data_IF_099875519586
#
_entry.id   IF_099875519586
#
_cell.length_a   1.000
_cell.length_b   1.000
_cell.length_c   1.000
_cell.angle_alpha   90.00
_cell.angle_beta   90.00
_cell.angle_gamma   90.00
#
_symmetry.space_group_name_H-M   'P 1'
#
loop_
_entity.id
_entity.type
_entity.pdbx_description
1 polymer ?
#
# COMPACT_ATOMS: atom_id res chain seq x y z
N UNK A 1 39.41 -4.81 -29.03
CA UNK A 1 39.89 -3.70 -28.22
C UNK A 1 38.74 -2.52 -28.10
N UNK A 2 37.76 -2.70 -27.17
CA UNK A 2 36.96 -1.48 -27.06
C UNK A 2 36.67 -1.57 -26.16
N UNK A 3 37.28 -0.51 -25.18
CA UNK A 3 36.93 0.18 -23.82
C UNK A 3 35.38 0.47 -23.12
N UNK A 4 34.65 -0.07 -22.58
CA UNK A 4 33.67 0.15 -22.07
C UNK A 4 33.60 1.19 -20.37
N UNK A 5 33.33 2.64 -21.08
CA UNK A 5 33.41 3.20 -20.16
C UNK A 5 32.77 3.32 -19.01
N UNK A 6 33.26 3.37 -17.55
CA UNK A 6 32.20 3.12 -16.52
C UNK A 6 31.63 4.70 -16.39
N UNK A 7 30.22 4.37 -15.67
CA UNK A 7 29.70 5.95 -15.80
C UNK A 7 29.50 6.14 -14.37
N UNK A 8 30.11 7.11 -13.33
CA UNK A 8 30.28 7.54 -12.68
C UNK A 8 29.00 7.29 -11.54
N UNK A 9 28.97 6.77 -10.34
CA UNK A 9 27.68 6.71 -9.94
C UNK A 9 27.94 7.97 -8.87
N UNK A 10 27.07 9.49 -9.15
CA UNK A 10 26.83 10.45 -9.14
C UNK A 10 26.36 10.54 -7.41
N UNK A 11 27.41 10.81 -6.64
CA UNK A 11 26.73 10.67 -4.78
C UNK A 11 25.34 11.87 -5.22
N UNK A 12 24.11 11.39 -4.50
CA UNK A 12 23.56 12.37 -4.15
C UNK A 12 24.08 13.38 -2.93
N UNK A 13 23.38 14.43 -3.31
CA UNK A 13 23.65 15.46 -2.76
C UNK A 13 23.48 14.89 -1.23
N UNK A 14 24.15 15.01 0.39
CA UNK A 14 23.22 14.90 1.87
C UNK A 14 22.09 16.23 1.75
N UNK A 15 21.27 15.54 1.95
CA UNK A 15 20.34 16.56 2.32
C UNK A 15 20.48 17.43 3.29
N UNK A 16 20.92 18.45 3.09
CA UNK A 16 21.22 19.31 4.24
C UNK A 16 19.91 19.22 5.36
N UNK A 17 20.40 18.85 6.63
CA UNK A 17 19.21 19.01 7.43
C UNK A 17 18.48 20.45 7.77
N UNK A 18 17.58 21.04 6.95
CA UNK A 18 16.97 22.20 6.86
C UNK A 18 16.27 22.25 8.54
N UNK A 19 17.00 23.25 9.66
CA UNK A 19 16.26 23.49 10.93
C UNK A 19 15.24 23.91 11.18
N UNK A 20 14.37 23.35 10.84
CA UNK A 20 12.64 23.83 10.54
C UNK A 20 12.53 23.21 11.97
N UNK A 21 11.31 23.19 13.04
CA UNK A 21 10.76 22.81 13.17
C UNK A 21 9.93 21.88 12.71
N UNK A 22 9.80 20.22 13.94
CA UNK A 22 8.61 19.22 13.20
C UNK A 22 7.24 19.67 13.21
N UNK A 23 6.46 19.50 12.34
CA UNK A 23 5.23 19.81 12.56
C UNK A 23 4.39 19.42 13.79
N UNK A 24 3.37 20.00 13.72
CA UNK A 24 2.79 20.05 15.18
C UNK A 24 1.84 19.20 14.78
N UNK A 25 1.44 18.52 15.69
CA UNK A 25 -0.22 17.61 15.69
C UNK A 25 -1.25 18.37 14.62
N UNK A 26 -1.65 19.40 15.21
CA UNK A 26 -2.75 20.32 14.53
C UNK A 26 -2.55 20.89 13.14
N UNK A 27 -0.95 21.17 13.26
CA UNK A 27 -0.53 21.20 12.06
C UNK A 27 -0.47 20.18 10.95
N UNK A 28 -0.36 19.10 10.98
CA UNK A 28 -0.41 17.59 10.34
C UNK A 28 -2.02 17.46 10.16
N UNK A 29 -3.10 17.53 11.44
CA UNK A 29 -4.37 17.35 10.95
C UNK A 29 -5.20 18.21 9.99
N UNK A 30 -4.51 19.52 10.16
CA UNK A 30 -4.74 20.51 9.01
C UNK A 30 -4.56 20.01 7.74
N UNK A 31 -3.18 19.70 7.60
CA UNK A 31 -2.76 19.24 6.48
C UNK A 31 -3.34 18.27 6.03
N UNK A 32 -3.94 17.24 6.74
CA UNK A 32 -4.55 16.02 6.26
C UNK A 32 -5.77 15.97 5.88
N UNK A 33 -6.39 16.89 7.03
CA UNK A 33 -7.69 17.61 6.11
C UNK A 33 -7.89 18.09 4.82
N UNK A 34 -6.80 19.35 4.68
CA UNK A 34 -7.23 19.47 3.07
C UNK A 34 -7.02 18.48 1.91
N UNK A 35 -6.36 17.43 1.86
CA UNK A 35 -6.31 16.30 1.39
C UNK A 35 -7.90 15.37 1.26
N UNK A 36 -8.68 15.52 1.49
CA UNK A 36 -10.01 15.09 1.76
C UNK A 36 -10.65 15.07 0.43
N UNK A 37 -10.60 14.38 -0.25
CA UNK A 37 -10.59 14.29 -1.53
C UNK A 37 -10.08 14.04 -2.80
N UNK A 38 -8.73 14.20 -2.30
CA UNK A 38 -7.99 13.82 -2.79
C UNK A 38 -7.15 12.88 -3.38
N UNK A 39 -7.09 12.32 -4.57
CA UNK A 39 -6.60 11.07 -5.59
C UNK A 39 -5.05 10.81 -5.81
N UNK A 40 -4.51 9.84 -5.77
CA UNK A 40 -3.09 9.41 -5.67
C UNK A 40 -3.06 8.27 -6.95
N UNK A 41 -2.46 8.46 -7.70
CA UNK A 41 -2.19 6.81 -8.05
C UNK A 41 -0.71 6.54 -8.59
N UNK A 42 -1.01 4.86 -7.99
CA UNK A 42 0.85 4.97 -8.30
C UNK A 42 1.34 4.79 -9.27
N UNK A 43 2.61 5.53 -8.83
CA UNK A 43 3.36 5.21 -10.45
C UNK A 43 3.66 4.30 -11.59
N UNK A 44 3.76 3.35 -10.30
CA UNK A 44 4.45 1.88 -11.07
C UNK A 44 2.51 0.80 -10.84
N UNK A 45 3.10 -0.66 -11.68
CA UNK A 45 1.93 -1.47 -11.87
C UNK A 45 2.57 -2.63 -10.68
N UNK A 46 1.58 -3.10 -10.59
CA UNK A 46 1.81 -4.53 -9.51
C UNK A 46 1.61 -5.63 -10.35
N UNK A 47 2.59 -6.67 -10.55
CA UNK A 47 2.44 -7.78 -12.24
C UNK A 47 2.03 -8.68 -11.06
N UNK A 48 0.86 -9.34 -11.52
CA UNK A 48 0.46 -10.82 -10.36
C UNK A 48 1.38 -12.01 -11.28
N UNK A 49 2.35 -12.63 -10.27
CA UNK A 49 2.99 -13.74 -10.79
C UNK A 49 2.66 -15.37 -10.16
N UNK A 50 2.90 -15.87 -11.28
CA UNK A 50 2.50 -17.36 -10.84
C UNK A 50 2.79 -18.11 -9.53
N UNK A 51 4.00 -17.58 -9.17
CA UNK A 51 4.74 -18.20 -8.01
C UNK A 51 4.42 -17.43 -6.56
N UNK A 52 3.99 -16.27 -7.43
CA UNK A 52 3.32 -15.27 -5.91
C UNK A 52 1.86 -15.80 -5.35
N UNK A 53 1.05 -15.91 -6.82
CA UNK A 53 -0.41 -16.84 -6.08
C UNK A 53 -0.06 -17.98 -5.20
N UNK A 54 0.65 -18.46 -6.07
CA UNK A 54 1.41 -19.87 -5.46
C UNK A 54 2.02 -20.25 -3.60
N UNK A 55 2.36 -19.03 -4.16
CA UNK A 55 3.73 -18.59 -2.38
C UNK A 55 2.12 -17.97 -1.50
N UNK A 56 1.86 -17.09 -1.70
CA UNK A 56 0.30 -16.44 -1.04
C UNK A 56 -0.79 -17.62 -0.64
N UNK A 57 -1.12 -18.11 -1.62
CA UNK A 57 -2.19 -19.39 -1.13
C UNK A 57 -1.52 -20.17 -0.42
N UNK A 58 -0.38 -20.52 0.01
CA UNK A 58 0.33 -21.62 0.61
C UNK A 58 0.49 -21.15 2.16
N UNK A 59 0.80 -19.53 2.21
CA UNK A 59 1.09 -19.06 3.30
C UNK A 59 -0.32 -18.76 4.18
N UNK A 60 -1.47 -18.51 3.53
CA UNK A 60 -2.66 -18.67 4.06
C UNK A 60 -3.61 -19.88 4.27
N UNK A 61 -2.38 -20.92 3.73
CA UNK A 61 -3.03 -22.11 3.80
C UNK A 61 -4.55 -22.39 3.14
N UNK A 62 -4.46 -21.55 1.86
CA UNK A 62 -5.71 -21.88 0.88
C UNK A 62 -5.06 -22.71 -0.47
N UNK A 63 -6.07 -23.96 0.32
CA UNK A 63 -5.49 -25.07 -0.76
C UNK A 63 -6.36 -25.24 -2.01
N UNK A 64 -7.43 -24.17 -2.26
CA UNK A 64 -8.07 -24.04 -3.43
C UNK A 64 -7.64 -24.21 -5.13
N UNK A 65 -8.05 -25.38 -5.90
CA UNK A 65 -7.25 -25.95 -7.00
C UNK A 65 -6.69 -24.72 -7.46
N UNK A 66 -7.96 -23.51 -7.79
CA UNK A 66 -7.72 -22.41 -8.67
C UNK A 66 -6.27 -21.52 -8.72
N UNK A 67 -5.39 -21.65 -7.63
CA UNK A 67 -4.30 -21.40 -7.09
C UNK A 67 -3.02 -21.76 -8.18
N UNK A 68 -3.06 -23.35 -7.86
CA UNK A 68 -2.23 -23.97 -8.56
C UNK A 68 -2.07 -24.23 -9.48
N UNK A 69 -3.19 -24.60 -10.61
CA UNK A 69 -3.03 -25.26 -11.75
C UNK A 69 -3.75 -24.50 -12.61
N UNK A 70 -3.52 -24.64 -14.05
CA UNK A 70 -4.42 -23.93 -14.72
C UNK A 70 -5.23 -25.29 -15.14
N UNK A 71 -5.67 -26.42 -14.65
CA UNK A 71 -6.24 -27.61 -15.21
C UNK A 71 -7.28 -27.08 -13.59
N UNK A 72 -6.98 -26.69 -12.38
CA UNK A 72 -7.67 -26.24 -11.52
C UNK A 72 -8.55 -25.09 -12.04
N UNK A 73 -7.55 -24.45 -12.36
CA UNK A 73 -8.85 -22.76 -12.68
C UNK A 73 -9.66 -23.38 -13.85
N UNK A 74 -9.50 -23.66 -14.62
CA UNK A 74 -9.76 -24.21 -15.76
C UNK A 74 -11.67 -25.36 -15.00
N UNK A 75 -11.35 -25.81 -14.03
CA UNK A 75 -12.90 -26.86 -13.91
C UNK A 75 -13.45 -25.91 -12.70
N UNK A 76 -12.99 -24.55 -12.86
CA UNK A 76 -13.95 -23.05 -12.05
C UNK A 76 -14.26 -22.37 -12.94
N UNK A 77 -14.19 -22.56 -14.36
CA UNK A 77 -14.38 -21.86 -15.22
C UNK A 77 -13.52 -20.54 -15.21
N UNK A 78 -12.15 -20.19 -14.75
CA UNK A 78 -11.30 -19.72 -15.17
C UNK A 78 -10.26 -19.87 -16.24
N UNK A 79 -9.85 -19.19 -17.21
CA UNK A 79 -9.27 -19.31 -18.03
C UNK A 79 -7.36 -19.16 -17.43
N UNK A 80 -7.46 -18.74 -16.55
CA UNK A 80 -5.85 -18.55 -15.53
C UNK A 80 -5.78 -19.21 -14.38
N UNK A 81 -4.41 -18.76 -13.76
CA UNK A 81 -4.69 -19.10 -12.38
C UNK A 81 -5.35 -17.94 -11.89
N UNK A 82 -6.13 -18.02 -10.61
CA UNK A 82 -6.46 -16.48 -10.14
C UNK A 82 -5.90 -16.77 -8.58
N UNK A 83 -5.79 -15.21 -7.99
CA UNK A 83 -5.14 -15.19 -7.01
C UNK A 83 -5.96 -15.55 -5.81
N UNK A 84 -5.86 -15.42 -4.41
CA UNK A 84 -6.80 -15.92 -3.45
C UNK A 84 -7.48 -14.18 -2.98
N UNK A 85 -8.90 -14.71 -2.77
CA UNK A 85 -9.19 -13.38 -2.30
C UNK A 85 -8.59 -12.02 -1.01
N UNK A 86 -7.97 -12.59 -0.29
CA UNK A 86 -6.67 -12.34 0.84
C UNK A 86 -6.21 -11.82 0.22
N UNK A 87 -5.48 -11.73 -1.47
CA UNK A 87 -4.07 -11.62 -1.74
C UNK A 87 -4.21 -9.81 -2.05
N UNK A 88 -5.53 -8.85 -1.68
CA UNK A 88 -5.44 -7.77 -1.57
C UNK A 88 -4.83 -7.38 -0.70
N UNK A 89 -4.57 -7.98 0.78
CA UNK A 89 -3.60 -7.49 1.80
C UNK A 89 -2.10 -7.05 1.17
N UNK A 90 -1.54 -7.80 0.26
CA UNK A 90 -0.35 -7.22 -0.52
C UNK A 90 -0.29 -5.89 -1.16
N UNK A 91 -1.58 -5.73 -2.15
CA UNK A 91 -1.74 -4.58 -3.05
C UNK A 91 -1.69 -3.29 -1.66
N UNK A 92 -2.43 -3.71 -1.00
CA UNK A 92 -3.23 -2.75 0.06
C UNK A 92 -2.08 -2.25 0.97
N UNK A 93 -1.19 -3.12 1.18
CA UNK A 93 -0.21 -2.33 1.85
C UNK A 93 1.03 -1.38 1.22
N UNK A 94 1.32 -2.07 -0.03
CA UNK A 94 2.24 -1.21 -1.27
C UNK A 94 1.60 0.02 -1.94
N UNK A 95 -0.27 0.58 -1.55
CA UNK A 95 -0.53 1.45 -2.15
C UNK A 95 -0.99 3.07 -0.70
N UNK A 96 -1.02 1.80 0.37
CA UNK A 96 -1.24 2.52 1.62
C UNK A 96 0.29 3.30 1.93
N UNK A 97 1.16 2.67 1.77
CA UNK A 97 3.06 2.97 2.25
C UNK A 97 3.33 4.32 1.55
N UNK A 98 2.80 4.04 -0.29
CA UNK A 98 2.51 5.09 -0.95
C UNK A 98 2.22 6.33 -0.67
N UNK A 99 0.82 6.13 -0.47
CA UNK A 99 0.19 7.63 0.15
C UNK A 99 0.35 8.40 1.02
N UNK A 100 0.98 7.60 2.27
CA UNK A 100 1.73 8.11 3.44
C UNK A 100 3.06 8.46 3.52
N UNK A 101 3.82 8.06 2.50
CA UNK A 101 5.05 8.63 2.73
C UNK A 101 5.28 9.75 1.95
N UNK A 102 4.52 9.72 0.41
CA UNK A 102 4.23 10.95 -0.67
C UNK A 102 3.41 12.30 -0.38
N UNK A 103 2.36 11.89 0.01
CA UNK A 103 0.91 12.71 0.51
C UNK A 103 0.70 12.68 1.50
N UNK A 104 -0.30 11.79 2.61
CA UNK A 104 -0.25 12.19 4.05
C UNK A 104 0.75 11.82 4.86
N UNK A 105 1.55 13.35 4.98
CA UNK A 105 2.76 12.91 5.89
C UNK A 105 2.63 13.29 6.62
N UNK A 106 3.46 13.16 8.33
CA UNK A 106 3.74 13.27 9.11
C UNK A 106 2.86 12.30 10.04
N UNK A 107 2.67 11.00 9.72
CA UNK A 107 2.32 9.88 10.30
C UNK A 107 3.29 8.78 10.05
N UNK A 108 3.77 8.34 11.25
CA UNK A 108 4.73 7.10 11.07
C UNK A 108 3.92 5.95 10.99
N UNK A 109 3.87 5.42 9.84
CA UNK A 109 3.80 3.77 9.39
C UNK A 109 3.45 2.92 10.15
N UNK A 110 4.48 2.86 11.55
CA UNK A 110 3.96 1.78 12.72
C UNK A 110 3.32 2.29 13.76
N UNK A 111 2.30 3.22 13.59
CA UNK A 111 1.97 3.70 14.44
C UNK A 111 0.27 4.21 13.97
N UNK A 112 0.63 3.46 12.45
CA UNK A 112 -0.96 3.51 11.75
C UNK A 112 -1.58 2.42 12.08
N UNK A 113 -2.79 1.80 12.62
CA UNK A 113 -3.79 1.01 12.88
C UNK A 113 -5.08 0.85 11.97
N UNK A 114 -4.91 -0.40 11.24
CA UNK A 114 -6.21 -0.21 10.66
C UNK A 114 -6.89 -1.02 11.77
N UNK A 115 -8.37 0.00 11.08
CA UNK A 115 -9.67 -0.93 12.59
C UNK A 115 -10.77 -1.27 11.82
N UNK A 116 -11.20 -1.20 10.49
CA UNK A 116 -11.86 -1.90 9.84
C UNK A 116 -11.41 -1.93 8.22
N UNK A 117 -12.09 -2.88 7.30
CA UNK A 117 -11.98 -2.80 6.03
C UNK A 117 -13.33 -3.42 5.30
N UNK A 118 -13.68 -2.79 4.24
CA UNK A 118 -14.85 -2.89 3.67
C UNK A 118 -13.92 -3.22 1.72
N UNK A 119 -14.06 -4.53 1.14
CA UNK A 119 -13.62 -5.04 0.20
C UNK A 119 -15.13 -5.03 -0.44
N UNK A 120 -14.72 -5.15 -1.87
CA UNK A 120 -15.95 -5.19 -3.28
C UNK A 120 -15.28 -5.66 -4.40
N UNK A 121 -15.29 -7.13 -4.91
CA UNK A 121 -14.56 -7.62 -5.92
C UNK A 121 -15.38 -7.50 -7.03
N UNK A 122 -15.11 -7.06 -8.24
CA UNK A 122 -15.33 -6.87 -9.23
C UNK A 122 -15.07 -8.30 -10.43
N UNK A 123 -14.09 -8.64 -10.08
CA UNK A 123 -13.89 -9.19 -11.17
C UNK A 123 -12.23 -10.00 -10.11
N UNK A 124 -11.93 -11.37 -10.59
CA UNK A 124 -11.12 -12.05 -10.27
C UNK A 124 -9.40 -11.33 -10.44
N UNK A 125 -8.36 -11.73 -9.50
CA UNK A 125 -7.11 -11.25 -9.90
C UNK A 125 -6.73 -12.11 -10.57
N UNK A 126 -6.35 -12.28 -11.86
CA UNK A 126 -5.39 -13.33 -12.71
C UNK A 126 -3.95 -12.96 -12.62
N UNK A 127 -2.88 -14.13 -12.81
CA UNK A 127 -1.94 -14.42 -13.23
C UNK A 127 -1.92 -13.84 -14.51
N UNK A 128 -0.50 -13.04 -14.53
CA UNK A 128 -0.17 -11.72 -15.69
C UNK A 128 -0.94 -10.37 -15.69
N UNK A 129 -1.52 -10.36 -14.90
CA UNK A 129 -2.60 -9.07 -14.55
C UNK A 129 -1.53 -7.62 -13.94
N UNK A 130 -1.36 -6.58 -14.75
CA UNK A 130 -1.06 -5.34 -14.04
C UNK A 130 -1.76 -4.64 -13.32
N UNK A 131 -1.59 -4.49 -12.26
CA UNK A 131 -2.40 -3.51 -11.30
C UNK A 131 -1.85 -2.52 -11.12
N UNK A 132 -2.43 -1.36 -11.09
CA UNK A 132 -2.53 0.10 -10.68
C UNK A 132 -3.69 0.31 -9.49
N UNK A 133 -2.79 0.64 -8.49
CA UNK A 133 -4.01 1.71 -7.14
C UNK A 133 -3.89 2.89 -7.79
N UNK A 134 -5.28 3.28 -7.82
CA UNK A 134 -5.56 4.53 -7.36
C UNK A 134 -6.55 4.84 -5.98
N UNK A 135 -5.58 5.56 -5.30
CA UNK A 135 -6.24 5.62 -3.44
C UNK A 135 -6.42 7.00 -3.70
N UNK A 136 -7.65 7.39 -2.56
CA UNK A 136 -8.14 8.66 -2.07
C UNK A 136 -8.22 8.60 -1.04
N UNK A 137 -8.10 9.79 -0.24
CA UNK A 137 -8.38 9.75 1.11
C UNK A 137 -10.07 10.23 1.38
N UNK A 138 -10.98 9.32 1.37
CA UNK A 138 -12.23 9.85 1.43
C UNK A 138 -12.84 10.48 3.15
N UNK A 139 -12.56 10.30 3.93
CA UNK A 139 -12.17 11.09 4.90
C UNK A 139 -11.49 11.59 6.02
N UNK A 140 -11.46 12.31 6.96
CA UNK A 140 -10.50 12.84 8.09
C UNK A 140 -11.72 13.38 9.48
N UNK A 141 -10.54 13.02 10.54
CA UNK A 141 -11.21 13.42 11.58
C UNK A 141 -10.33 13.48 12.70
N UNK A 142 -9.73 14.88 13.27
CA UNK A 142 -8.66 15.00 14.49
C UNK A 142 -9.54 14.80 16.01
N UNK A 143 -9.42 13.86 16.63
CA UNK A 143 -9.21 13.76 17.63
C UNK A 143 -8.64 13.89 19.07
N UNK A 144 -8.56 15.68 19.61
CA UNK A 144 -7.80 16.10 20.34
C UNK A 144 -7.96 15.82 21.89
N UNK A 145 -8.75 15.19 22.35
CA UNK A 145 -9.32 14.72 23.87
C UNK A 145 -9.96 13.66 23.99
N UNK A 146 -9.88 12.26 25.22
CA UNK A 146 -8.70 12.36 26.11
C UNK A 146 -7.09 12.03 25.45
N UNK A 147 -7.40 11.82 24.41
CA UNK A 147 -5.93 11.15 23.11
C UNK A 147 -5.77 11.59 22.59
N UNK A 148 -4.76 12.00 21.57
CA UNK A 148 -4.65 12.37 20.40
C UNK A 148 -4.59 11.56 19.37
N UNK A 149 -5.88 11.77 18.22
CA UNK A 149 -6.01 10.55 17.74
C UNK A 149 -6.83 10.87 16.13
N UNK A 150 -5.72 10.59 14.78
CA UNK A 150 -6.67 10.94 13.70
C UNK A 150 -6.98 9.63 13.10
N UNK A 151 -8.29 9.98 12.92
CA UNK A 151 -9.33 8.92 12.18
C UNK A 151 -9.29 8.97 10.94
N UNK A 152 -8.85 8.38 9.78
CA UNK A 152 -9.18 8.17 8.10
C UNK A 152 -9.62 7.09 7.81
N UNK A 153 -10.17 7.44 6.42
CA UNK A 153 -10.78 6.46 5.69
C UNK A 153 -10.63 6.14 4.24
N UNK A 154 -9.34 5.74 3.74
CA UNK A 154 -8.77 5.57 2.36
C UNK A 154 -9.99 4.77 1.33
N UNK A 155 -9.82 5.19 0.55
CA UNK A 155 -10.42 4.29 -0.14
C UNK A 155 -9.32 3.96 -1.52
N UNK A 156 -8.99 2.48 -1.72
CA UNK A 156 -8.43 2.36 -3.26
C UNK A 156 -9.15 1.36 -4.14
N UNK A 157 -9.03 1.93 -5.43
CA UNK A 157 -9.69 0.95 -6.87
C UNK A 157 -8.50 0.86 -7.49
N UNK A 158 -8.68 -0.46 -7.45
CA UNK A 158 -8.06 -1.16 -8.33
C UNK A 158 -8.12 -1.69 -9.41
N UNK A 159 -7.29 -1.06 -10.33
CA UNK A 159 -7.40 -1.34 -12.05
C UNK A 159 -6.35 -2.29 -12.49
N UNK A 160 -6.87 -2.97 -13.74
CA UNK A 160 -6.16 -3.95 -14.39
C UNK A 160 -5.63 -3.23 -15.73
N UNK A 161 -4.94 -3.76 -16.84
CA UNK A 161 -4.24 -3.28 -18.12
C UNK A 161 -5.08 -2.63 -18.81
N UNK A 162 -6.34 -3.11 -18.63
CA UNK A 162 -7.56 -2.79 -19.67
C UNK A 162 -8.32 -1.84 -19.38
N UNK A 163 -8.05 -1.23 -18.23
CA UNK A 163 -8.63 -0.29 -17.41
C UNK A 163 -10.24 -0.52 -16.84
N UNK A 164 -10.30 -2.01 -16.42
CA UNK A 164 -10.95 -2.40 -15.58
C UNK A 164 -11.16 -2.71 -14.39
N UNK A 165 -11.92 -2.28 -13.38
CA UNK A 165 -12.47 -2.24 -11.96
C UNK A 165 -11.88 -3.83 -11.65
N UNK A 166 -11.31 -4.09 -11.07
CA UNK A 166 -11.02 -5.40 -9.89
C UNK A 166 -11.52 -5.52 -8.72
N UNK A 167 -11.40 -4.47 -7.84
CA UNK A 167 -11.55 -4.35 -6.55
C UNK A 167 -11.70 -3.17 -6.39
N UNK A 168 -12.66 -2.52 -5.24
CA UNK A 168 -12.95 -1.27 -4.56
C UNK A 168 -12.12 -1.93 -3.06
N UNK A 169 -11.45 -1.01 -2.32
CA UNK A 169 -11.35 -1.11 -0.87
C UNK A 169 -11.40 -0.33 -0.19
N UNK A 170 -12.07 0.14 1.17
CA UNK A 170 -12.20 0.68 1.79
C UNK A 170 -11.48 0.63 3.18
N UNK A 171 -10.28 1.57 3.76
CA UNK A 171 -9.83 1.28 4.68
C UNK A 171 -9.72 2.16 6.12
N UNK A 172 -10.42 2.04 7.37
CA UNK A 172 -10.24 2.44 8.12
C UNK A 172 -9.28 2.60 8.92
N UNK A 173 -8.29 3.68 9.15
CA UNK A 173 -6.90 3.90 10.05
C UNK A 173 -7.23 4.67 11.29
N UNK A 174 -6.83 4.72 12.12
CA UNK A 174 -6.32 5.28 13.78
C UNK A 174 -4.58 5.22 13.47
N UNK A 175 -4.43 6.59 13.83
CA UNK A 175 -3.10 7.28 13.72
C UNK A 175 -2.72 8.23 14.63
N UNK A 176 -1.50 8.10 15.36
CA UNK A 176 -1.10 9.31 16.47
C UNK A 176 -0.19 10.30 15.29
N UNK A 177 -0.43 11.68 15.39
CA UNK A 177 -0.02 12.56 14.74
C UNK A 177 1.60 12.59 15.25
N UNK A 178 2.32 13.33 14.71
CA UNK A 178 3.82 13.29 15.24
C UNK A 178 4.74 12.97 16.28
N UNK A 179 4.06 11.52 16.41
CA UNK A 179 4.95 11.16 17.44
C UNK A 179 6.17 10.39 16.82
N UNK A 180 7.48 10.35 17.51
CA UNK A 180 8.80 9.52 17.44
C UNK A 180 8.39 8.29 17.43
N UNK A 181 8.85 7.35 16.64
CA UNK A 181 9.38 5.83 16.89
C UNK A 181 10.52 5.63 17.57
N UNK A 182 10.71 4.88 18.36
CA UNK A 182 11.59 4.30 19.05
C UNK A 182 12.55 4.16 18.13
N UNK A 183 13.69 4.85 17.52
CA UNK A 183 14.94 4.38 16.69
C UNK A 183 15.28 2.97 16.58
N UNK A 184 15.39 2.02 17.96
CA UNK A 184 15.38 0.61 18.11
C UNK A 184 14.53 0.15 17.68
N UNK A 185 13.43 0.34 17.67
CA UNK A 185 11.89 -0.05 17.42
C UNK A 185 12.46 0.01 16.15
N UNK A 186 11.97 1.19 15.12
CA UNK A 186 12.19 1.27 13.74
C UNK A 186 13.21 0.54 13.24
N UNK A 187 14.45 0.49 13.85
CA UNK A 187 15.42 -0.38 12.96
C UNK A 187 15.37 -1.91 12.94
N UNK A 188 14.71 -2.01 14.13
CA UNK A 188 13.85 -3.58 14.48
C UNK A 188 13.03 -3.83 13.39
N UNK A 189 11.91 -3.54 12.74
CA UNK A 189 10.97 -2.89 11.99
C UNK A 189 11.19 -3.35 10.31
N UNK A 190 12.34 -2.32 9.93
CA UNK A 190 12.65 -1.74 8.96
C UNK A 190 13.53 -3.36 8.21
N UNK A 191 14.16 -4.41 9.34
CA UNK A 191 14.94 -5.71 9.41
C UNK A 191 13.65 -6.88 8.70
N UNK A 192 12.23 -6.37 9.18
CA UNK A 192 11.22 -6.95 8.63
C UNK A 192 10.51 -6.51 7.63
N UNK A 193 10.27 -5.55 7.26
CA UNK A 193 9.44 -5.71 6.19
C UNK A 193 10.30 -5.72 4.76
N UNK A 194 9.36 -6.62 4.00
CA UNK A 194 10.07 -6.91 2.82
C UNK A 194 10.40 -5.77 1.99
N UNK A 195 11.97 -5.46 1.52
CA UNK A 195 11.99 -4.55 0.74
C UNK A 195 11.62 -4.89 -1.14
#
# INVERSE_FOLDING_TARGET
MSQVSGAEIQDRPDEASNGGAKPTPDEIAAHTQSLVGFHYTVDDYYEIGREEIRKHAMAVQDAHPTHWSEEGARAFGHDRLIAAPTYVSVLGIIAQRKLFEDVVTGYDMWQIMQTDQRLVYHQPMKVGDRLICDVSLESFRHVSSPEMIDLMVTKNVIWNQHDEPVMTTWTSLAARPGMDVDPELEASLDHVMIK
#
